data_IF_525507379769
#
_entry.id   IF_525507379769
#
_cell.length_a   1.000
_cell.length_b   1.000
_cell.length_c   1.000
_cell.angle_alpha   90.00
_cell.angle_beta   90.00
_cell.angle_gamma   90.00
#
_symmetry.space_group_name_H-M   'P 1'
#
loop_
_entity.id
_entity.type
_entity.pdbx_description
1 polymer ?
#
# COMPACT_ATOMS: atom_id res chain seq x y z
N UNK A 1 28.80 -18.05 -5.14
CA UNK A 1 28.71 -17.47 -4.45
C UNK A 1 27.69 -16.86 -3.67
N UNK A 2 27.07 -17.31 -2.01
CA UNK A 2 26.28 -17.02 -1.47
C UNK A 2 26.44 -15.54 -0.77
N UNK A 3 25.04 -14.98 -1.46
CA UNK A 3 24.79 -13.66 -1.25
C UNK A 3 24.86 -13.31 0.07
N UNK A 4 24.85 -12.50 1.23
CA UNK A 4 24.97 -12.18 3.19
C UNK A 4 23.36 -11.64 2.74
N UNK A 5 22.45 -12.29 2.29
CA UNK A 5 21.19 -11.52 3.03
C UNK A 5 21.42 -10.97 4.64
N UNK A 6 21.99 -10.01 4.87
CA UNK A 6 21.86 -9.46 5.88
C UNK A 6 19.85 -9.26 6.45
N UNK A 7 19.23 -10.25 6.99
CA UNK A 7 18.56 -10.18 7.56
C UNK A 7 17.54 -9.05 8.11
N UNK A 8 17.03 -8.19 7.11
CA UNK A 8 16.73 -7.13 8.30
C UNK A 8 15.44 -7.79 9.38
N UNK A 9 16.05 -7.47 10.60
CA UNK A 9 15.41 -7.71 11.92
C UNK A 9 14.20 -6.87 11.76
N UNK A 10 13.34 -7.11 11.14
CA UNK A 10 11.53 -6.03 11.27
C UNK A 10 11.46 -6.43 12.90
N UNK A 11 11.14 -5.20 13.05
CA UNK A 11 10.89 -4.86 14.47
C UNK A 11 8.88 -5.00 14.65
N UNK A 12 8.63 -6.39 14.81
CA UNK A 12 6.86 -6.27 15.03
C UNK A 12 6.16 -4.81 15.54
N UNK A 13 4.95 -4.24 15.47
CA UNK A 13 4.19 -3.60 15.88
C UNK A 13 4.93 -1.74 15.53
N UNK A 14 5.87 -1.76 15.02
CA UNK A 14 6.75 -0.80 15.06
C UNK A 14 7.05 -0.29 13.49
N UNK A 15 6.56 0.67 12.79
CA UNK A 15 6.96 1.36 11.65
C UNK A 15 8.00 0.93 11.06
N UNK A 16 8.59 0.56 10.06
CA UNK A 16 9.58 0.09 9.41
C UNK A 16 9.34 0.81 7.79
N UNK A 17 10.24 2.36 7.60
CA UNK A 17 10.18 2.74 6.80
C UNK A 17 10.92 2.28 5.12
N UNK A 18 10.17 2.82 4.00
CA UNK A 18 10.39 1.94 3.19
C UNK A 18 10.45 3.29 1.98
N UNK A 19 11.67 2.64 0.85
CA UNK A 19 11.29 3.65 -0.22
C UNK A 19 9.96 3.75 -1.12
N UNK A 20 9.85 4.23 -1.93
CA UNK A 20 8.43 4.17 -3.48
C UNK A 20 9.08 4.45 -4.40
N UNK A 21 8.73 3.86 -5.74
CA UNK A 21 9.66 3.82 -6.62
C UNK A 21 8.61 4.91 -7.69
N UNK A 22 9.34 5.78 -8.55
CA UNK A 22 8.90 6.32 -9.96
C UNK A 22 9.62 6.00 -10.86
N UNK A 23 8.73 6.32 -12.28
CA UNK A 23 9.46 5.81 -13.61
C UNK A 23 9.62 6.95 -13.96
N UNK A 24 10.82 7.07 -14.53
CA UNK A 24 11.93 7.94 -15.61
C UNK A 24 13.03 7.77 -16.04
N UNK A 25 13.24 8.07 -17.26
CA UNK A 25 14.26 7.92 -18.25
C UNK A 25 14.35 6.14 -18.65
N UNK A 26 13.22 5.49 -19.22
CA UNK A 26 13.24 4.31 -18.76
C UNK A 26 13.16 3.29 -17.90
N UNK A 27 13.69 4.09 -16.50
CA UNK A 27 14.22 2.64 -14.87
C UNK A 27 13.14 3.45 -14.46
N UNK A 28 12.89 2.42 -12.92
CA UNK A 28 12.03 2.47 -12.06
C UNK A 28 12.98 3.11 -10.74
N UNK A 29 12.78 4.19 -10.71
CA UNK A 29 14.04 4.61 -9.26
C UNK A 29 13.57 4.44 -7.70
N UNK A 30 14.15 4.45 -6.75
CA UNK A 30 13.87 4.59 -5.47
C UNK A 30 13.51 5.73 -5.04
N UNK A 31 12.76 6.13 -4.44
CA UNK A 31 12.64 7.79 -3.86
C UNK A 31 12.94 7.23 -2.12
N UNK A 32 13.57 7.77 -1.24
CA UNK A 32 13.33 8.01 -0.20
C UNK A 32 12.83 8.94 0.35
N UNK A 33 11.12 8.60 0.79
CA UNK A 33 10.18 9.70 1.24
C UNK A 33 10.44 9.98 2.50
N UNK A 34 11.84 11.02 2.74
CA UNK A 34 12.41 11.78 3.20
C UNK A 34 11.50 12.85 3.37
N UNK A 35 10.08 13.27 4.34
CA UNK A 35 9.58 14.57 4.85
C UNK A 35 9.35 15.39 3.96
N UNK A 36 8.88 15.41 3.03
CA UNK A 36 8.73 16.48 1.52
C UNK A 36 7.85 17.85 2.55
N UNK A 37 8.59 18.90 2.59
CA UNK A 37 7.72 19.74 2.62
C UNK A 37 7.73 20.14 1.37
N UNK A 38 6.19 20.43 1.70
CA UNK A 38 5.21 21.25 0.13
C UNK A 38 5.85 22.63 0.39
N UNK A 39 6.05 23.26 -0.71
CA UNK A 39 6.69 24.66 -0.62
C UNK A 39 5.41 25.74 -0.42
N UNK A 40 5.49 26.46 1.07
CA UNK A 40 4.80 26.87 1.69
C UNK A 40 3.29 27.63 1.10
N UNK A 41 3.82 28.52 -0.59
CA UNK A 41 2.88 29.44 -0.81
C UNK A 41 2.63 28.93 -2.48
N UNK A 42 2.09 27.38 -3.05
CA UNK A 42 1.13 27.07 -3.45
C UNK A 42 -0.69 27.35 -3.67
N UNK A 43 -0.93 28.25 -4.29
CA UNK A 43 -2.29 28.58 -3.61
C UNK A 43 -3.37 27.40 -3.69
N UNK A 44 -3.54 26.61 -2.51
CA UNK A 44 -4.32 25.82 -2.30
C UNK A 44 -5.37 25.43 -2.41
N UNK A 45 -5.83 24.51 -3.37
CA UNK A 45 -7.48 24.51 -3.86
C UNK A 45 -8.27 24.72 -2.35
N UNK A 46 -9.69 24.66 -2.69
CA UNK A 46 -10.57 24.91 -1.78
C UNK A 46 -10.82 23.25 -1.24
N UNK A 47 -11.19 22.64 -2.65
CA UNK A 47 -10.99 21.40 -2.03
C UNK A 47 -10.30 20.60 -2.95
N UNK A 48 -9.73 19.60 -2.05
CA UNK A 48 -9.00 18.15 -2.96
C UNK A 48 -9.61 17.17 -2.68
N UNK A 49 -9.96 16.62 -4.24
CA UNK A 49 -11.20 15.01 -4.27
C UNK A 49 -10.11 14.09 -5.10
N UNK A 50 -9.95 12.73 -4.75
CA UNK A 50 -9.40 11.82 -5.08
C UNK A 50 -9.89 10.29 -4.44
N UNK A 51 -10.14 9.00 -5.69
CA UNK A 51 -10.58 7.71 -5.10
C UNK A 51 -9.49 7.01 -4.15
N UNK A 52 -10.30 6.16 -3.95
CA UNK A 52 -9.29 4.54 -3.30
C UNK A 52 -9.78 3.54 -3.91
N UNK A 53 -9.22 2.83 -4.75
CA UNK A 53 -9.55 1.26 -5.16
C UNK A 53 -8.80 0.66 -4.63
N UNK A 54 -9.73 -0.84 -3.94
CA UNK A 54 -8.82 -1.72 -3.09
C UNK A 54 -9.37 -2.73 -3.68
N UNK A 55 -8.43 -3.89 -4.11
CA UNK A 55 -8.57 -5.65 -4.96
C UNK A 55 -7.67 -6.18 -3.62
N UNK A 56 -8.21 -7.38 -3.55
CA UNK A 56 -7.54 -8.96 -3.38
C UNK A 56 -7.34 -9.50 -4.57
N UNK A 57 -6.26 -9.63 -5.15
CA UNK A 57 -5.95 -10.08 -6.72
C UNK A 57 -6.06 -11.80 -6.23
N UNK A 58 -6.23 -12.26 -5.49
CA UNK A 58 -5.99 -13.94 -5.29
C UNK A 58 -5.14 -14.50 -5.90
N UNK A 59 -3.20 -14.76 -5.30
CA UNK A 59 -2.34 -15.05 -5.46
C UNK A 59 -2.69 -17.00 -5.49
N UNK A 60 -3.47 -17.20 -5.26
CA UNK A 60 -3.71 -18.96 -4.94
C UNK A 60 -4.53 -19.63 -6.57
N UNK A 61 -5.17 -18.63 -7.24
CA UNK A 61 -5.18 -19.00 -8.77
C UNK A 61 -4.43 -19.68 -9.62
N UNK A 62 -4.52 -20.39 -10.72
CA UNK A 62 -3.84 -20.30 -11.51
C UNK A 62 -3.57 -19.69 -12.96
N UNK A 63 -2.88 -19.41 -13.62
CA UNK A 63 -3.15 -18.97 -14.89
C UNK A 63 -2.70 -17.05 -14.21
N UNK A 64 -1.47 -16.90 -13.55
CA UNK A 64 -1.48 -16.21 -12.49
C UNK A 64 -1.00 -14.50 -13.34
N UNK A 65 -0.08 -14.93 -14.31
CA UNK A 65 0.54 -14.22 -15.31
C UNK A 65 -0.80 -13.27 -16.17
N UNK A 66 -1.41 -14.18 -16.57
CA UNK A 66 -2.65 -13.68 -17.26
C UNK A 66 -4.03 -13.40 -16.89
N UNK A 67 -4.09 -13.34 -15.49
CA UNK A 67 -5.14 -13.05 -14.65
C UNK A 67 -4.79 -11.74 -14.23
N UNK A 68 -3.51 -11.27 -13.76
CA UNK A 68 -2.92 -9.98 -13.75
C UNK A 68 -2.88 -9.10 -14.53
N UNK A 69 -2.42 -9.55 -15.78
CA UNK A 69 -2.60 -8.69 -16.89
C UNK A 69 -4.05 -7.79 -17.43
N UNK A 70 -5.09 -9.38 -17.03
CA UNK A 70 -6.72 -8.64 -17.06
C UNK A 70 -7.15 -7.86 -15.76
N UNK A 71 -6.58 -8.17 -14.98
CA UNK A 71 -6.80 -6.94 -13.61
C UNK A 71 -6.31 -5.83 -13.68
N UNK A 72 -5.14 -5.56 -14.26
CA UNK A 72 -4.35 -4.41 -14.89
C UNK A 72 -5.08 -3.77 -16.45
N UNK A 73 -5.63 -4.20 -17.35
CA UNK A 73 -6.60 -3.72 -18.03
C UNK A 73 -7.90 -3.31 -17.25
N UNK A 74 -8.79 -4.24 -16.38
CA UNK A 74 -9.40 -3.50 -15.85
C UNK A 74 -9.50 -2.57 -15.01
N UNK A 75 -8.30 -2.60 -13.91
CA UNK A 75 -8.09 -1.53 -13.02
C UNK A 75 -7.72 0.02 -14.20
N UNK A 76 -6.86 -0.01 -15.35
CA UNK A 76 -6.58 0.72 -16.02
C UNK A 76 -8.33 1.24 -16.68
N UNK A 77 -9.06 0.07 -16.70
CA UNK A 77 -10.57 1.15 -16.97
C UNK A 77 -11.28 1.83 -16.54
N UNK A 78 -11.11 1.74 -15.14
CA UNK A 78 -11.55 2.49 -14.26
C UNK A 78 -11.08 3.69 -13.82
N UNK A 79 -9.50 3.91 -14.10
CA UNK A 79 -9.17 4.90 -13.51
C UNK A 79 -9.06 5.79 -15.18
N UNK A 80 -9.14 5.36 -16.09
CA UNK A 80 -8.51 6.24 -17.47
C UNK A 80 -9.54 7.17 -17.30
N UNK A 81 -9.43 8.43 -17.67
CA UNK A 81 -10.41 9.60 -17.97
C UNK A 81 -11.18 10.18 -17.11
N UNK A 82 -10.91 9.32 -15.81
CA UNK A 82 -11.27 9.90 -14.53
C UNK A 82 -11.08 11.86 -14.21
N UNK A 83 -10.95 12.68 -13.64
CA UNK A 83 -10.44 13.99 -13.68
C UNK A 83 -9.47 13.74 -11.88
N UNK A 84 -10.02 12.96 -11.13
CA UNK A 84 -9.30 12.90 -9.93
C UNK A 84 -8.22 12.00 -10.07
N UNK A 85 -7.44 12.14 -9.06
CA UNK A 85 -6.33 11.23 -8.73
C UNK A 85 -7.01 10.04 -8.42
N UNK A 86 -5.92 8.84 -8.40
CA UNK A 86 -6.43 7.78 -7.41
C UNK A 86 -5.22 7.03 -7.21
N UNK A 87 -5.62 6.21 -5.57
CA UNK A 87 -4.74 5.48 -5.32
C UNK A 87 -5.35 4.26 -4.91
N UNK A 88 -4.64 3.03 -5.65
CA UNK A 88 -5.15 1.51 -5.62
C UNK A 88 -4.41 0.85 -4.85
N UNK A 89 -5.34 0.15 -3.93
CA UNK A 89 -5.06 -0.66 -2.75
C UNK A 89 -4.55 -2.03 -3.20
N UNK A 90 -3.70 -2.75 -4.04
CA UNK A 90 -3.36 -4.41 -3.60
C UNK A 90 -3.30 -5.03 -2.65
N UNK A 91 -3.91 -6.55 -2.61
CA UNK A 91 -3.79 -7.68 -2.04
C UNK A 91 -3.06 -8.26 -2.33
N UNK A 92 -2.08 -9.67 -1.86
CA UNK A 92 -2.02 -10.73 -2.72
C UNK A 92 -1.23 -10.48 -3.98
N UNK A 93 -0.47 -9.19 -3.79
CA UNK A 93 0.54 -9.50 -4.57
C UNK A 93 1.94 -10.43 -4.79
N UNK A 94 1.89 -11.33 -5.62
CA UNK A 94 3.46 -12.27 -6.29
C UNK A 94 4.37 -10.59 -6.77
N UNK A 95 5.84 -11.65 -6.99
CA UNK A 95 7.03 -11.06 -7.76
C UNK A 95 6.27 -10.82 -9.31
N UNK A 96 5.60 -11.78 -9.58
CA UNK A 96 5.08 -11.79 -11.35
C UNK A 96 4.40 -10.57 -11.46
N UNK A 97 3.66 -10.10 -10.65
CA UNK A 97 2.43 -8.84 -10.40
C UNK A 97 3.12 -8.17 -10.28
N UNK A 98 4.17 -7.39 -9.82
CA UNK A 98 5.37 -6.37 -9.63
C UNK A 98 6.13 -6.35 -10.87
N UNK A 99 6.16 -7.60 -11.30
CA UNK A 99 6.90 -6.89 -12.29
C UNK A 99 6.31 -6.77 -14.26
N UNK A 100 4.45 -7.40 -13.64
CA UNK A 100 3.61 -7.22 -14.60
C UNK A 100 3.25 -5.18 -14.49
N UNK A 101 3.03 -5.01 -13.17
CA UNK A 101 2.95 -3.59 -12.45
C UNK A 101 3.82 -2.69 -13.00
N UNK A 102 5.10 -3.03 -13.31
CA UNK A 102 6.38 -2.49 -13.83
C UNK A 102 6.63 -2.30 -15.00
N UNK A 103 5.44 -2.84 -16.02
CA UNK A 103 5.72 -3.09 -17.26
C UNK A 103 4.05 -2.38 -17.94
N UNK A 104 3.54 -2.09 -16.91
CA UNK A 104 2.34 -2.05 -17.45
C UNK A 104 2.59 0.05 -17.49
N UNK A 105 2.00 0.54 -19.08
CA UNK A 105 2.80 1.87 -19.56
C UNK A 105 1.93 2.47 -18.78
N UNK A 106 0.52 2.53 -18.75
CA UNK A 106 -0.46 3.43 -18.16
C UNK A 106 0.41 3.47 -16.47
N UNK A 107 0.34 2.61 -15.87
CA UNK A 107 1.41 2.77 -14.42
C UNK A 107 2.68 3.82 -14.43
N UNK A 108 3.03 3.26 -15.14
CA UNK A 108 4.95 4.01 -15.64
C UNK A 108 4.28 5.22 -16.13
N UNK A 109 2.97 5.91 -16.88
CA UNK A 109 3.36 7.26 -17.31
C UNK A 109 2.32 8.06 -15.67
N UNK A 110 1.24 7.61 -14.89
CA UNK A 110 0.55 8.15 -13.82
C UNK A 110 0.73 7.92 -12.42
N UNK A 111 1.59 7.12 -12.46
CA UNK A 111 1.62 6.25 -10.81
C UNK A 111 2.91 6.31 -10.42
N UNK A 112 3.33 6.34 -9.19
CA UNK A 112 4.15 6.15 -8.01
C UNK A 112 3.91 4.35 -7.67
N UNK A 113 4.62 3.48 -7.35
CA UNK A 113 4.69 2.21 -6.84
C UNK A 113 4.97 2.35 -5.63
N UNK A 114 4.65 1.60 -4.62
CA UNK A 114 5.46 1.40 -3.28
C UNK A 114 6.46 0.32 -3.31
N UNK A 115 6.37 -0.43 -4.15
CA UNK A 115 7.57 -2.19 -4.19
C UNK A 115 7.09 -2.31 -5.47
N UNK A 116 8.92 -2.63 -6.16
CA UNK A 116 9.82 -2.84 -6.71
C UNK A 116 10.37 -4.35 -7.00
N UNK A 117 10.00 -4.69 -5.50
CA UNK A 117 10.65 -6.08 -5.12
C UNK A 117 9.71 -6.55 -4.24
N UNK A 118 9.99 -7.92 -3.59
CA UNK A 118 9.24 -8.36 -2.57
C UNK A 118 9.96 -7.84 -0.91
N UNK A 119 10.91 -7.03 -0.81
CA UNK A 119 11.97 -7.05 0.40
C UNK A 119 11.73 -6.46 1.18
N UNK A 120 10.27 -5.54 1.30
CA UNK A 120 9.84 -5.28 2.20
C UNK A 120 8.30 -6.27 2.93
N UNK A 121 8.04 -7.17 1.99
CA UNK A 121 7.35 -7.86 2.54
C UNK A 121 7.50 -9.09 4.08
N UNK A 122 6.54 -9.74 4.82
CA UNK A 122 7.33 -10.19 5.59
C UNK A 122 6.97 -11.99 5.14
N UNK A 123 5.88 -11.92 4.31
CA UNK A 123 6.28 -13.52 3.56
C UNK A 123 6.83 -12.74 2.18
N UNK A 124 7.66 -14.14 1.77
CA UNK A 124 8.10 -14.44 1.07
C UNK A 124 7.11 -15.19 -0.39
N UNK A 125 6.13 -15.05 -0.36
CA UNK A 125 4.96 -15.78 -1.02
C UNK A 125 4.48 -14.64 -1.91
N UNK A 126 3.76 -13.51 -0.71
CA UNK A 126 2.90 -12.40 -1.77
C UNK A 126 3.13 -11.07 -0.51
N UNK A 127 2.22 -10.12 -0.69
CA UNK A 127 1.78 -9.40 0.18
C UNK A 127 1.04 -8.37 -0.67
N UNK A 128 1.56 -6.74 -0.16
CA UNK A 128 0.56 -5.55 -0.17
C UNK A 128 1.30 -4.44 -1.26
N UNK A 129 0.45 -3.65 -1.84
CA UNK A 129 1.39 -3.18 -2.77
C UNK A 129 0.40 -1.76 -3.24
N UNK A 130 0.64 -0.47 -3.18
CA UNK A 130 -0.06 0.45 -3.79
C UNK A 130 0.28 0.99 -5.05
N UNK A 131 -0.33 1.62 -5.62
CA UNK A 131 -0.49 2.44 -6.86
C UNK A 131 -0.36 3.48 -6.51
N UNK A 132 -0.03 4.74 -6.13
CA UNK A 132 -0.38 6.20 -5.68
C UNK A 132 -0.15 7.08 -7.20
N UNK A 133 -1.53 7.81 -7.60
CA UNK A 133 -1.38 8.69 -9.02
C UNK A 133 -0.01 9.55 -8.36
N UNK A 134 0.53 9.73 -9.15
CA UNK A 134 1.70 10.92 -9.51
C UNK A 134 1.78 12.41 -9.28
N UNK A 135 0.36 13.16 -9.41
CA UNK A 135 -0.26 14.14 -8.73
C UNK A 135 -0.47 14.11 -7.14
N UNK A 136 -0.56 13.18 -6.69
CA UNK A 136 -0.04 13.23 -5.21
C UNK A 136 1.05 13.10 -4.51
N UNK A 137 1.68 13.63 -4.06
CA UNK A 137 2.79 14.20 -3.47
C UNK A 137 3.11 13.21 -1.78
N UNK A 138 3.60 12.40 -2.21
CA UNK A 138 3.83 10.85 -1.58
C UNK A 138 5.29 11.66 -0.28
N UNK A 139 4.89 11.64 1.08
CA UNK A 139 5.85 12.28 1.81
C UNK A 139 6.60 11.10 2.48
N UNK A 140 6.17 9.91 2.78
CA UNK A 140 6.32 9.17 3.61
C UNK A 140 5.99 7.61 2.75
N UNK A 141 6.42 6.06 2.83
CA UNK A 141 6.25 5.27 3.10
C UNK A 141 6.21 4.24 3.84
N UNK A 142 6.09 3.42 4.82
CA UNK A 142 6.48 2.83 5.91
C UNK A 142 5.20 1.21 6.00
N UNK A 143 5.77 0.23 6.70
CA UNK A 143 5.29 -0.64 7.22
C UNK A 143 4.63 -1.11 8.26
N UNK A 144 3.70 -1.73 8.87
CA UNK A 144 3.97 -2.12 10.16
C UNK A 144 3.71 -3.54 10.06
N UNK A 145 4.80 -4.45 10.25
CA UNK A 145 4.50 -5.90 10.29
C UNK A 145 3.81 -6.08 11.85
N UNK A 146 2.57 -6.69 11.70
CA UNK A 146 1.93 -7.19 12.83
C UNK A 146 2.34 -7.81 14.03
N UNK A 147 2.25 -7.71 15.30
CA UNK A 147 2.98 -8.83 16.58
C UNK A 147 2.43 -10.13 16.35
N UNK A 148 0.81 -10.05 15.85
CA UNK A 148 0.11 -11.10 16.35
C UNK A 148 -0.46 -11.81 14.71
N UNK A 149 0.25 -12.44 14.18
CA UNK A 149 -0.06 -13.03 12.76
C UNK A 149 0.62 -14.28 12.79
N UNK A 150 -0.29 -15.62 11.99
CA UNK A 150 0.37 -16.76 11.20
C UNK A 150 0.70 -16.49 9.93
N UNK A 151 -0.12 -15.56 9.10
CA UNK A 151 0.08 -15.42 7.20
C UNK A 151 0.70 -14.45 7.53
N UNK A 152 1.73 -13.79 8.43
CA UNK A 152 2.48 -12.71 7.76
C UNK A 152 2.14 -11.50 7.54
N UNK A 153 1.47 -11.12 8.08
CA UNK A 153 0.14 -9.99 7.96
C UNK A 153 0.66 -8.16 8.58
N UNK A 154 0.65 -6.99 7.78
CA UNK A 154 1.31 -6.18 7.71
C UNK A 154 -0.20 -5.22 7.59
N UNK A 155 0.20 -4.45 7.70
CA UNK A 155 -0.29 -2.80 7.11
C UNK A 155 1.11 -1.90 6.54
N UNK A 156 0.86 -1.85 5.02
CA UNK A 156 0.88 -0.48 4.19
C UNK A 156 0.65 1.01 4.34
N UNK A 157 1.48 1.90 4.53
CA UNK A 157 1.04 3.01 4.36
C UNK A 157 1.77 3.89 3.73
N UNK A 158 0.99 5.33 3.53
CA UNK A 158 1.39 5.78 2.43
C UNK A 158 0.78 7.39 2.95
N UNK A 159 1.98 8.27 3.37
CA UNK A 159 1.51 9.96 3.73
C UNK A 159 1.74 10.78 2.35
N UNK A 160 0.21 10.95 2.23
CA UNK A 160 0.22 12.08 1.26
C UNK A 160 0.15 13.30 1.66
N UNK A 161 1.09 14.55 1.10
CA UNK A 161 1.11 15.75 1.62
C UNK A 161 -0.60 16.54 1.22
N UNK A 162 -1.02 17.22 2.12
CA UNK A 162 -2.15 18.11 1.96
C UNK A 162 -2.12 19.36 2.10
N UNK A 163 -3.15 20.21 1.14
CA UNK A 163 -2.80 21.94 1.58
C UNK A 163 -3.07 22.01 2.69
N UNK A 164 -2.04 23.31 3.50
CA UNK A 164 -1.60 24.15 4.56
C UNK A 164 -0.50 22.69 5.56
N UNK A 165 0.34 22.33 4.73
CA UNK A 165 1.34 21.50 5.00
C UNK A 165 0.52 20.38 6.46
N UNK A 166 -0.92 19.73 5.85
CA UNK A 166 -1.43 18.96 6.23
C UNK A 166 -0.96 17.18 5.56
N UNK A 167 -1.00 16.59 6.71
CA UNK A 167 -1.31 14.98 6.23
C UNK A 167 -2.15 14.09 6.03
N UNK A 168 -2.54 13.48 4.48
CA UNK A 168 -3.41 12.20 4.76
C UNK A 168 -2.81 10.83 4.68
N UNK A 169 -3.18 10.22 5.78
CA UNK A 169 -2.37 8.78 5.65
C UNK A 169 -3.12 7.53 4.94
N UNK A 170 -3.15 6.99 3.95
CA UNK A 170 -3.34 5.68 2.88
C UNK A 170 -3.31 4.85 4.12
N UNK A 171 -3.84 4.04 3.85
CA UNK A 171 -3.33 2.60 4.55
C UNK A 171 -3.85 0.98 3.56
N UNK A 172 -3.13 0.28 3.55
CA UNK A 172 -3.65 -0.88 3.01
C UNK A 172 -3.22 -1.97 4.06
N UNK A 173 -3.97 -3.12 4.36
CA UNK A 173 -3.62 -4.43 4.61
C UNK A 173 -4.67 -5.58 4.21
N UNK A 174 -4.19 -6.93 4.30
CA UNK A 174 -4.78 -8.01 3.96
C UNK A 174 -4.69 -8.63 5.80
N UNK A 175 -6.10 -8.56 6.49
CA UNK A 175 -5.82 -8.96 7.97
C UNK A 175 -6.32 -10.72 8.10
N UNK A 176 -5.78 -11.18 8.82
CA UNK A 176 -5.62 -12.20 9.00
C UNK A 176 -6.88 -13.22 8.01
N UNK A 177 -6.45 -14.17 7.89
CA UNK A 177 -7.64 -14.65 6.63
C UNK A 177 -8.56 -16.17 7.56
N UNK A 178 -9.41 -16.89 6.78
CA UNK A 178 -9.61 -17.98 7.88
C UNK A 178 -10.31 -17.68 9.50
N UNK A 179 -10.89 -18.90 10.06
CA UNK A 179 -11.29 -18.50 11.39
C UNK A 179 -10.23 -19.01 11.95
N UNK A 180 -10.09 -17.56 12.89
CA UNK A 180 -9.05 -17.06 13.68
C UNK A 180 -9.86 -17.85 15.18
N UNK A 181 -8.83 -18.92 16.11
CA UNK A 181 -8.94 -18.61 17.51
C UNK A 181 -7.77 -19.01 18.10
N UNK A 182 -7.21 -17.99 18.51
CA UNK A 182 -8.20 -16.47 19.09
C UNK A 182 -7.88 -16.03 18.53
N UNK A 183 -8.99 -14.71 18.28
CA UNK A 183 -9.36 -13.21 17.25
C UNK A 183 -7.43 -12.72 17.42
N UNK A 184 -7.14 -12.68 15.97
CA UNK A 184 -6.37 -11.84 16.00
C UNK A 184 -6.56 -10.97 14.97
N UNK A 185 -7.74 -10.15 14.08
CA UNK A 185 -7.58 -9.40 13.24
C UNK A 185 -8.67 -7.69 13.77
N UNK A 186 -8.83 -8.07 15.19
CA UNK A 186 -9.22 -6.48 16.05
C UNK A 186 -7.89 -6.15 16.47
N UNK A 187 -6.77 -6.89 16.76
CA UNK A 187 -5.45 -6.70 17.31
C UNK A 187 -4.54 -6.57 16.11
N UNK A 188 -4.91 -6.80 14.98
CA UNK A 188 -3.98 -6.22 14.00
C UNK A 188 -4.79 -4.80 13.46
N UNK A 189 -5.83 -4.27 13.01
CA UNK A 189 -6.62 -3.84 12.95
C UNK A 189 -5.89 -2.47 13.94
N UNK A 190 -5.86 -2.86 15.13
CA UNK A 190 -6.15 -1.97 16.26
C UNK A 190 -4.29 -1.41 16.12
N UNK A 191 -3.59 -2.15 15.79
CA UNK A 191 -2.00 -1.71 15.61
C UNK A 191 -2.01 -0.75 14.66
N UNK A 192 -3.12 -1.43 13.28
CA UNK A 192 -2.57 -0.56 12.12
C UNK A 192 -3.02 1.28 12.48
N UNK A 193 -4.59 1.01 13.54
CA UNK A 193 -5.43 2.14 13.61
C UNK A 193 -4.53 3.01 14.52
N UNK A 194 -3.94 2.73 15.64
CA UNK A 194 -2.66 3.57 16.42
C UNK A 194 -1.88 4.14 15.16
N UNK A 195 -1.55 3.92 14.38
CA UNK A 195 -0.87 4.81 13.62
C UNK A 195 -1.41 6.11 12.53
N UNK A 196 -2.78 5.45 12.43
CA UNK A 196 -3.81 6.19 11.27
C UNK A 196 -4.11 7.47 12.30
N UNK A 197 -3.95 7.18 13.61
CA UNK A 197 -4.69 8.21 14.30
C UNK A 197 -3.34 8.99 15.14
N UNK A 198 -2.15 8.81 14.54
CA UNK A 198 -0.85 9.81 15.03
C UNK A 198 -0.72 10.86 15.46
N UNK A 199 -0.26 11.52 15.79
CA UNK A 199 -0.06 13.18 15.85
C UNK A 199 0.38 13.78 14.59
N UNK A 200 -0.17 14.64 13.94
CA UNK A 200 0.31 15.31 12.30
C UNK A 200 -0.60 14.30 11.62
N UNK A 201 -1.22 13.56 11.84
CA UNK A 201 -2.46 12.73 10.42
C UNK A 201 -3.26 13.41 10.54
N UNK A 202 -3.57 14.45 9.33
CA UNK A 202 -4.96 15.65 9.83
C UNK A 202 -5.98 14.56 9.27
N UNK A 203 -5.99 13.19 8.59
CA UNK A 203 -6.99 11.95 8.06
C UNK A 203 -6.36 10.92 7.42
N UNK A 204 -6.78 9.63 8.22
CA UNK A 204 -6.82 8.37 8.43
C UNK A 204 -7.37 7.83 7.15
N UNK A 205 -7.01 6.98 6.26
CA UNK A 205 -7.95 5.71 5.55
C UNK A 205 -7.20 4.33 5.27
N UNK A 206 -8.20 3.55 5.59
CA UNK A 206 -7.28 2.13 5.58
C UNK A 206 -8.32 1.19 4.78
N UNK A 207 -8.02 0.70 3.90
CA UNK A 207 -8.29 -0.77 2.94
C UNK A 207 -7.78 -1.69 3.09
N UNK A 208 -8.24 -2.65 2.29
CA UNK A 208 -7.68 -4.04 1.77
C UNK A 208 -8.61 -5.08 2.43
N UNK A 209 -7.94 -6.53 1.98
CA UNK A 209 -8.83 -7.38 2.50
C UNK A 209 -9.08 -7.73 3.80
N UNK A 210 -9.73 -7.06 4.83
CA UNK A 210 -10.19 -7.80 6.31
C UNK A 210 -10.21 -8.46 6.79
N UNK A 211 -10.92 -9.54 5.81
CA UNK A 211 -11.52 -10.99 6.40
C UNK A 211 -12.57 -10.88 7.31
N UNK A 212 -13.72 -9.88 7.22
CA UNK A 212 -14.29 -10.01 8.49
C UNK A 212 -15.32 -10.97 8.54
N UNK A 213 -15.04 -11.92 8.89
CA UNK A 213 -15.93 -13.25 7.98
C UNK A 213 -16.86 -13.76 9.68
N UNK A 214 -16.07 -13.56 10.94
CA UNK A 214 -16.93 -13.73 12.24
C UNK A 214 -17.44 -12.84 13.19
N UNK A 215 -18.16 -13.02 14.31
CA UNK A 215 -18.90 -11.85 15.18
C UNK A 215 -18.17 -11.21 15.88
N UNK A 216 -16.46 -11.53 16.36
CA UNK A 216 -15.55 -10.64 16.91
C UNK A 216 -14.89 -9.67 16.19
N UNK A 217 -15.23 -9.40 14.59
CA UNK A 217 -15.16 -8.63 13.48
C UNK A 217 -16.08 -7.56 13.20
N UNK A 218 -17.37 -7.34 13.86
CA UNK A 218 -17.85 -6.55 13.92
C UNK A 218 -17.32 -5.43 14.99
N UNK A 219 -15.96 -5.10 15.62
CA UNK A 219 -15.57 -4.72 16.29
C UNK A 219 -14.20 -4.14 15.60
N UNK A 220 -14.46 -4.87 14.24
CA UNK A 220 -12.95 -3.86 13.21
C UNK A 220 -13.67 -2.23 13.10
N UNK A 221 -13.86 -1.13 13.76
CA UNK A 221 -14.15 -0.06 13.81
C UNK A 221 -13.85 1.58 14.62
#
# INVERSE_FOLDING_TARGET
MFSNFSARILKRGEPTHQEYFTYKDNLWYPIEAQGSTVPPDSETPGSFQFSVLSWNIDFMRPEEDARMAAALQHLRSLVSGQADPSIILLNEMTEGDLRLIKMADWVRQSYNITDASTDHWESPSYGTTMLVHRALPIKSVFRVHYERTRMQRDALCVDIALPQGQTLRVGTSHLESLKADPPRRPSQLATAAKYLHEEGVYAGIIGGDFNAIQDFDRMLH
#
